data_IF_190491742756
#
_entry.id   IF_190491742756
#
_cell.length_a   1.000
_cell.length_b   1.000
_cell.length_c   1.000
_cell.angle_alpha   90.00
_cell.angle_beta   90.00
_cell.angle_gamma   90.00
#
_symmetry.space_group_name_H-M   'P 1'
#
loop_
_entity.id
_entity.type
_entity.pdbx_description
1 polymer ?
#
# COMPACT_ATOMS: atom_id res chain seq x y z
N UNK A 1 5.29 9.48 15.29
CA UNK A 1 4.45 8.23 15.25
C UNK A 1 4.07 7.59 16.41
N UNK A 2 5.10 7.55 17.39
CA UNK A 2 4.82 6.90 18.69
C UNK A 2 3.83 7.23 19.87
N UNK A 3 3.14 8.63 19.28
CA UNK A 3 2.58 9.21 20.67
C UNK A 3 0.66 9.61 19.98
N UNK A 4 0.45 8.86 18.82
CA UNK A 4 -0.81 9.07 18.09
C UNK A 4 -1.57 7.44 18.96
N UNK A 5 -2.75 7.85 19.14
CA UNK A 5 -3.96 6.79 20.36
C UNK A 5 -4.50 6.26 19.24
N UNK A 6 -3.69 4.27 18.72
CA UNK A 6 -4.73 3.91 17.67
C UNK A 6 -6.02 3.27 18.60
N UNK A 7 -6.76 2.87 17.72
CA UNK A 7 -7.95 2.21 18.45
C UNK A 7 -7.68 0.88 19.06
N UNK A 8 -8.06 0.26 19.97
CA UNK A 8 -7.87 -1.43 20.95
C UNK A 8 -8.36 -1.99 19.84
N UNK A 9 -7.90 -3.42 19.13
CA UNK A 9 -8.58 -3.94 18.49
C UNK A 9 -8.35 -5.47 19.72
N UNK A 10 -9.01 -6.13 19.18
CA UNK A 10 -9.27 -7.84 20.00
C UNK A 10 -8.33 -8.53 18.76
N UNK A 11 -7.87 -9.34 19.90
CA UNK A 11 -6.94 -10.85 18.69
C UNK A 11 -7.41 -11.01 18.14
N UNK A 12 -9.29 -11.68 17.71
CA UNK A 12 -9.53 -11.97 16.38
C UNK A 12 -9.38 -10.70 14.95
N UNK A 13 -9.34 -9.13 15.17
CA UNK A 13 -9.12 -8.60 14.54
C UNK A 13 -7.44 -8.85 13.73
N UNK A 14 -6.26 -8.93 15.04
CA UNK A 14 -5.37 -9.26 14.58
C UNK A 14 -4.64 -10.11 13.66
N UNK A 15 -5.56 -11.26 13.82
CA UNK A 15 -5.64 -12.59 13.47
C UNK A 15 -6.27 -12.79 12.01
N UNK A 16 -7.26 -11.99 11.59
CA UNK A 16 -8.15 -11.76 10.46
C UNK A 16 -7.16 -10.41 9.64
N UNK A 17 -6.79 -9.57 10.30
CA UNK A 17 -5.39 -8.76 9.53
C UNK A 17 -4.69 -9.67 8.88
N UNK A 18 -3.59 -10.56 9.99
CA UNK A 18 -2.61 -11.72 9.33
C UNK A 18 -3.04 -12.14 8.34
N UNK A 19 -4.01 -12.86 8.16
CA UNK A 19 -4.98 -14.22 7.27
C UNK A 19 -4.97 -13.34 6.25
N UNK A 20 -5.80 -12.40 6.20
CA UNK A 20 -6.14 -11.38 4.58
C UNK A 20 -4.56 -10.88 4.38
N UNK A 21 -3.88 -10.34 5.11
CA UNK A 21 -2.36 -10.18 4.76
C UNK A 21 -1.21 -11.56 3.56
N UNK A 22 -1.49 -12.21 4.74
CA UNK A 22 -1.30 -13.67 3.83
C UNK A 22 -1.78 -14.36 2.63
N UNK A 23 -3.18 -13.82 2.48
CA UNK A 23 -4.16 -14.26 1.26
C UNK A 23 -3.02 -13.31 0.30
N UNK A 24 -3.42 -11.89 0.66
CA UNK A 24 -3.21 -11.02 -0.36
C UNK A 24 -1.41 -11.66 -0.87
N UNK A 25 -0.58 -12.07 -0.02
CA UNK A 25 0.65 -12.41 -0.87
C UNK A 25 0.12 -13.38 -1.31
N UNK A 26 0.08 -14.24 -1.49
CA UNK A 26 -0.03 -15.62 -2.01
C UNK A 26 -1.07 -15.44 -3.18
N UNK A 27 -1.89 -14.80 -2.91
CA UNK A 27 -2.12 -14.01 -4.71
C UNK A 27 -1.66 -13.14 -5.33
N UNK A 28 -0.57 -12.69 -4.41
CA UNK A 28 0.40 -11.77 -5.07
C UNK A 28 1.67 -12.59 -5.97
N UNK A 29 2.36 -13.80 -5.19
CA UNK A 29 2.78 -14.50 -5.93
C UNK A 29 2.62 -15.75 -6.63
N UNK A 30 1.41 -16.05 -6.37
CA UNK A 30 0.56 -16.91 -7.70
C UNK A 30 0.04 -16.52 -8.91
N UNK A 31 0.04 -14.96 -8.95
CA UNK A 31 -0.23 -14.34 -10.46
C UNK A 31 0.65 -13.84 -11.06
N UNK A 32 0.62 -14.11 -11.86
CA UNK A 32 1.73 -13.80 -12.97
C UNK A 32 1.63 -12.05 -14.03
N UNK A 33 2.52 -11.61 -13.35
CA UNK A 33 3.75 -10.95 -12.71
C UNK A 33 2.78 -10.54 -11.79
N UNK A 34 2.85 -10.85 -10.64
CA UNK A 34 2.18 -10.13 -9.32
C UNK A 34 1.19 -9.29 -9.72
N UNK A 35 -0.29 -9.59 -10.45
CA UNK A 35 -1.43 -9.12 -10.72
C UNK A 35 -2.13 -9.65 -10.20
N UNK A 36 -2.94 -8.78 -9.24
CA UNK A 36 -3.95 -9.56 -8.28
C UNK A 36 -5.33 -8.73 -8.95
N UNK A 37 -6.07 -9.44 -10.11
CA UNK A 37 -6.75 -9.31 -10.93
C UNK A 37 -7.33 -8.17 -10.89
N UNK A 38 -8.36 -8.69 -8.78
CA UNK A 38 -9.96 -7.52 -8.27
C UNK A 38 -8.99 -5.96 -8.53
N UNK A 39 -8.06 -6.25 -7.88
CA UNK A 39 -7.32 -5.06 -6.59
C UNK A 39 -6.33 -4.21 -8.48
N UNK A 40 -5.70 -4.80 -9.49
CA UNK A 40 -5.04 -4.25 -10.40
C UNK A 40 -5.77 -3.80 -11.50
N UNK A 41 -7.24 -4.31 -11.89
CA UNK A 41 -8.25 -3.69 -12.38
C UNK A 41 -9.19 -2.16 -11.70
N UNK A 42 -9.04 -2.38 -10.25
CA UNK A 42 -9.55 -1.23 -9.67
C UNK A 42 -8.44 -0.01 -9.90
N UNK A 43 -6.96 -0.34 -9.73
CA UNK A 43 -6.11 0.59 -9.65
C UNK A 43 -5.99 1.07 -11.30
N UNK A 44 -6.12 -0.19 -12.24
CA UNK A 44 -6.51 0.59 -14.08
C UNK A 44 -7.52 1.71 -14.10
N UNK A 45 -8.75 1.51 -13.15
CA UNK A 45 -9.48 2.31 -13.70
C UNK A 45 -9.20 3.64 -13.29
N UNK A 46 -8.81 3.47 -11.69
CA UNK A 46 -8.31 4.67 -11.70
C UNK A 46 -7.46 5.33 -12.31
N UNK A 47 -6.36 5.06 -12.62
CA UNK A 47 -5.15 5.09 -13.87
C UNK A 47 -5.94 5.96 -14.95
N UNK A 48 -6.95 5.27 -15.56
CA UNK A 48 -7.31 5.64 -16.55
C UNK A 48 -8.47 6.84 -16.53
N UNK A 49 -9.01 6.83 -15.22
CA UNK A 49 -9.40 8.10 -14.81
C UNK A 49 -8.98 9.33 -14.51
N UNK A 50 -7.18 9.10 -14.46
CA UNK A 50 -6.37 10.01 -14.04
C UNK A 50 -6.03 11.21 -14.92
N UNK A 51 -6.00 10.58 -16.15
CA UNK A 51 -5.28 10.94 -17.41
C UNK A 51 -6.21 12.49 -17.91
N UNK A 52 -7.86 11.96 -17.78
CA UNK A 52 -8.54 13.52 -18.56
C UNK A 52 -8.66 14.22 -17.37
N UNK A 53 -8.54 13.99 -16.11
CA UNK A 53 -8.78 14.86 -14.78
C UNK A 53 -7.61 15.62 -15.29
N UNK A 54 -6.27 15.19 -15.03
CA UNK A 54 -5.13 16.10 -14.64
C UNK A 54 -4.81 17.04 -16.44
N UNK A 55 -5.09 16.26 -17.66
CA UNK A 55 -5.01 16.62 -18.81
C UNK A 55 -6.02 17.77 -18.50
N UNK A 56 -7.06 18.28 -17.94
CA UNK A 56 -7.91 19.54 -17.55
C UNK A 56 -7.17 20.45 -17.19
N UNK A 57 -5.85 20.49 -16.07
CA UNK A 57 -5.01 21.11 -15.92
C UNK A 57 -3.72 21.70 -16.93
N UNK A 58 -3.30 20.69 -17.45
CA UNK A 58 -2.32 20.75 -18.32
C UNK A 58 -2.01 19.41 -19.20
N UNK A 59 -2.08 19.62 -20.47
CA UNK A 59 -1.91 18.44 -21.54
C UNK A 59 -0.52 18.08 -20.98
N UNK A 60 0.68 18.56 -20.58
CA UNK A 60 2.03 17.87 -20.08
C UNK A 60 1.99 17.38 -19.23
N UNK A 61 1.07 17.28 -18.38
CA UNK A 61 0.69 16.93 -17.40
C UNK A 61 -0.12 15.25 -17.36
N UNK A 62 -0.67 15.42 -18.01
CA UNK A 62 -1.92 14.29 -18.74
C UNK A 62 -1.32 12.68 -18.32
N UNK A 63 0.44 12.59 -19.24
CA UNK A 63 0.85 11.21 -18.63
C UNK A 63 1.16 10.85 -17.05
N UNK A 64 1.34 12.12 -16.21
CA UNK A 64 1.44 11.50 -14.71
C UNK A 64 -0.14 11.12 -13.90
N UNK A 65 -1.22 11.94 -15.13
CA UNK A 65 -2.96 11.34 -14.50
C UNK A 65 -2.61 9.67 -14.03
N UNK A 66 -2.25 8.97 -14.75
CA UNK A 66 -2.59 7.86 -14.92
C UNK A 66 -2.04 7.10 -13.54
N UNK A 67 -0.90 7.56 -13.29
CA UNK A 67 -0.09 7.30 -12.32
C UNK A 67 -0.59 8.24 -10.57
N UNK A 68 -0.86 8.98 -10.70
CA UNK A 68 -1.78 9.99 -9.74
C UNK A 68 -2.91 9.34 -9.16
N UNK A 69 -4.00 9.11 -10.67
CA UNK A 69 -4.91 8.61 -10.33
C UNK A 69 -4.94 7.41 -9.27
N UNK A 70 -4.31 6.00 -9.84
CA UNK A 70 -4.25 5.01 -9.16
C UNK A 70 -3.76 5.15 -8.37
N UNK A 71 -3.13 6.10 -7.06
CA UNK A 71 -2.32 6.37 -6.09
C UNK A 71 -3.33 6.90 -4.85
N UNK A 72 -4.56 7.46 -5.34
CA UNK A 72 -5.30 8.46 -4.90
C UNK A 72 -5.77 7.60 -3.83
N UNK A 73 -6.68 6.72 -4.04
CA UNK A 73 -7.93 5.95 -3.50
C UNK A 73 -7.04 5.39 -2.47
N UNK A 74 -5.73 4.46 -1.97
CA UNK A 74 -5.60 4.45 -1.45
C UNK A 74 -4.27 5.33 -0.22
N UNK A 75 -4.08 6.35 -1.05
CA UNK A 75 -3.93 7.37 -0.20
C UNK A 75 -4.89 8.19 0.65
N UNK A 76 -6.12 8.02 0.20
CA UNK A 76 -7.21 8.63 0.84
C UNK A 76 -7.63 7.57 2.20
N UNK A 77 -7.55 6.48 1.76
CA UNK A 77 -7.89 5.02 2.63
C UNK A 77 -6.95 5.57 3.99
N UNK A 78 -5.75 5.18 3.53
CA UNK A 78 -4.45 5.16 4.69
C UNK A 78 -4.53 6.93 5.50
N UNK A 79 -4.90 8.16 4.87
CA UNK A 79 -5.22 9.14 5.54
C UNK A 79 -6.55 9.00 6.31
N UNK A 80 -7.65 8.15 6.05
CA UNK A 80 -8.73 8.38 6.44
C UNK A 80 -8.42 7.24 7.95
N UNK A 81 -7.65 6.43 7.63
CA UNK A 81 -7.31 5.72 8.79
C UNK A 81 -6.70 6.24 10.18
N UNK A 82 -5.52 7.22 9.41
CA UNK A 82 -4.53 7.53 10.03
C UNK A 82 -5.41 8.84 11.03
N UNK A 83 -6.36 9.78 10.79
CA UNK A 83 -7.18 10.66 11.12
C UNK A 83 -8.00 9.81 12.00
N UNK A 84 -8.65 8.71 11.76
CA UNK A 84 -9.80 8.11 13.02
C UNK A 84 -9.13 7.34 13.60
N UNK A 85 -7.46 7.18 13.96
CA UNK A 85 -7.18 6.20 14.85
C UNK A 85 -7.60 4.86 14.71
N UNK A 86 -7.40 4.19 13.23
CA UNK A 86 -8.21 3.08 13.14
C UNK A 86 -6.80 2.47 11.73
N UNK A 87 -5.86 1.77 12.99
CA UNK A 87 -4.67 1.40 12.80
C UNK A 87 -4.61 0.61 11.43
N UNK A 88 -5.53 -0.89 11.40
CA UNK A 88 -5.98 -1.86 10.06
C UNK A 88 -6.45 -1.07 8.91
N UNK A 89 -6.97 0.49 9.01
CA UNK A 89 -7.57 0.59 8.07
C UNK A 89 -5.86 1.63 7.43
N UNK A 90 -5.88 2.17 8.20
CA UNK A 90 -3.96 2.50 7.72
C UNK A 90 -3.31 1.82 7.07
N UNK A 91 -2.88 1.30 7.99
CA UNK A 91 -2.34 -0.20 7.16
C UNK A 91 -2.70 -1.14 6.15
N UNK A 92 -3.67 -0.99 5.91
CA UNK A 92 -4.54 -1.77 4.96
C UNK A 92 -4.39 -0.29 3.18
N UNK A 93 -4.51 0.73 3.38
CA UNK A 93 -4.18 1.73 2.90
C UNK A 93 -2.87 1.76 2.80
N UNK A 94 -1.78 2.05 3.04
CA UNK A 94 -0.36 2.04 3.22
C UNK A 94 -0.05 0.54 1.96
N UNK A 95 -0.34 -0.56 2.57
CA UNK A 95 -0.38 -1.83 1.87
C UNK A 95 -0.63 -1.57 0.41
N UNK A 96 -2.09 -1.12 0.04
CA UNK A 96 -2.45 -1.24 -0.92
C UNK A 96 -1.59 0.14 -2.16
N UNK A 97 -1.15 0.96 -1.33
CA UNK A 97 -0.58 2.43 -1.76
C UNK A 97 1.06 1.52 -2.11
N UNK A 98 1.57 0.64 -1.50
CA UNK A 98 3.01 0.31 -2.11
C UNK A 98 2.69 -1.16 -3.18
N UNK A 99 1.77 -1.79 -3.00
CA UNK A 99 1.23 -2.69 -4.33
C UNK A 99 1.35 -1.59 -5.23
N UNK A 100 0.67 -0.91 -5.47
CA UNK A 100 0.89 -0.08 -6.71
C UNK A 100 2.04 0.38 -7.13
N UNK A 101 3.14 0.56 -6.53
CA UNK A 101 4.74 0.99 -6.76
C UNK A 101 4.82 -0.50 -7.57
N UNK A 102 4.47 -1.38 -6.97
CA UNK A 102 4.72 -3.24 -8.18
C UNK A 102 4.31 -2.96 -9.27
N UNK A 103 3.35 -2.70 -9.64
CA UNK A 103 2.28 -2.39 -10.88
C UNK A 103 2.97 -1.14 -12.01
N UNK A 104 3.17 0.21 -10.85
CA UNK A 104 4.00 1.19 -11.59
C UNK A 104 5.85 0.71 -11.87
N UNK A 105 6.39 -0.01 -11.18
CA UNK A 105 7.39 -0.71 -11.56
C UNK A 105 7.72 -1.47 -12.63
N UNK A 106 6.44 -1.89 -12.67
CA UNK A 106 6.25 -3.14 -13.69
C UNK A 106 6.23 -2.11 -15.28
N UNK A 107 5.46 -1.37 -15.45
CA UNK A 107 4.73 -0.39 -16.71
C UNK A 107 6.24 0.58 -16.74
N UNK A 108 6.86 0.97 -15.58
CA UNK A 108 7.69 1.99 -15.96
C UNK A 108 9.05 0.62 -16.70
N UNK A 109 9.29 -0.48 -16.32
CA UNK A 109 9.93 -1.08 -16.74
C UNK A 109 10.05 -1.70 -18.62
N UNK A 110 8.49 -1.49 -18.92
CA UNK A 110 8.16 -1.53 -20.04
C UNK A 110 8.37 -0.76 -21.17
N UNK A 111 9.02 0.55 -20.64
CA UNK A 111 8.64 1.89 -21.14
C UNK A 111 9.44 1.97 -22.53
N UNK A 112 10.43 1.24 -22.62
CA UNK A 112 11.21 1.08 -23.68
C UNK A 112 10.90 -0.31 -24.84
N UNK A 113 10.51 -1.22 -24.02
CA UNK A 113 10.09 -2.38 -24.68
C UNK A 113 8.70 -2.88 -25.51
N UNK A 114 7.57 -1.68 -24.99
CA UNK A 114 6.43 -1.36 -25.27
C UNK A 114 5.45 -2.98 -25.39
N UNK A 115 5.68 -3.77 -24.63
CA UNK A 115 5.49 -5.01 -25.00
C UNK A 115 3.60 -5.33 -24.10
N UNK A 116 3.57 -4.46 -22.89
CA UNK A 116 2.69 -4.58 -22.18
C UNK A 116 1.47 -4.02 -22.92
N UNK A 117 0.19 -4.57 -22.96
CA UNK A 117 -1.33 -4.17 -23.58
C UNK A 117 -1.30 -2.64 -23.04
N UNK A 118 -1.66 -1.75 -23.47
CA UNK A 118 -1.98 -0.14 -23.06
C UNK A 118 -3.83 -0.49 -23.46
N UNK A 119 -4.22 -0.37 -21.96
CA UNK A 119 -5.85 -0.07 -22.13
C UNK A 119 -6.24 1.23 -22.56
N UNK A 120 -7.52 1.65 -22.91
CA UNK A 120 -8.05 2.76 -23.54
C UNK A 120 -7.34 3.48 -24.98
N UNK A 121 -6.08 2.59 -25.32
CA UNK A 121 -5.45 3.54 -26.84
C UNK A 121 -4.15 4.28 -25.92
N UNK A 122 -3.35 4.98 -27.49
CA UNK A 122 -2.81 6.05 -26.88
C UNK A 122 -0.88 5.48 -26.02
N UNK A 123 -0.16 6.56 -25.91
CA UNK A 123 1.14 6.40 -25.70
C UNK A 123 1.11 5.84 -24.35
N UNK A 124 2.53 5.09 -24.35
CA UNK A 124 3.04 4.43 -23.28
C UNK A 124 3.38 5.86 -22.17
N UNK A 125 2.56 5.71 -21.23
CA UNK A 125 3.25 7.18 -20.24
C UNK A 125 4.26 6.98 -19.66
N UNK A 126 4.85 5.83 -19.17
CA UNK A 126 6.83 6.06 -18.31
C UNK A 126 7.28 6.15 -20.22
N UNK A 127 6.84 5.82 -21.22
CA UNK A 127 8.16 6.53 -22.28
C UNK A 127 8.05 7.53 -22.84
N UNK A 128 7.00 8.58 -22.48
CA UNK A 128 6.33 9.76 -22.77
C UNK A 128 7.39 10.26 -21.43
N UNK A 129 7.27 10.18 -20.40
CA UNK A 129 7.63 10.69 -19.21
C UNK A 129 9.10 10.61 -19.14
N UNK A 130 9.83 9.11 -19.47
CA UNK A 130 10.95 9.72 -18.93
C UNK A 130 11.78 9.60 -20.30
N UNK A 131 11.24 9.25 -21.05
CA UNK A 131 12.15 10.54 -22.51
C UNK A 131 11.96 11.80 -22.30
N UNK A 132 10.83 12.53 -21.82
CA UNK A 132 10.64 13.97 -21.51
C UNK A 132 12.26 14.11 -20.44
N UNK A 133 12.35 13.46 -19.75
CA UNK A 133 13.30 13.67 -18.24
C UNK A 133 14.60 13.31 -18.89
N UNK A 134 15.14 12.93 -20.52
CA UNK A 134 16.29 12.35 -20.90
C UNK A 134 16.98 10.87 -20.42
N UNK A 135 15.98 10.49 -19.68
CA UNK A 135 16.61 9.08 -18.68
C UNK A 135 15.30 7.93 -19.19
N UNK A 136 14.99 7.78 -20.48
CA UNK A 136 14.31 6.22 -20.48
C UNK A 136 15.52 5.13 -20.83
N UNK A 137 16.34 5.59 -20.82
CA UNK A 137 17.80 4.20 -20.85
C UNK A 137 17.67 4.03 -19.41
N UNK A 138 17.34 4.48 -18.73
CA UNK A 138 17.05 3.89 -16.97
C UNK A 138 15.91 3.06 -16.75
N UNK A 139 15.15 3.01 -17.58
CA UNK A 139 13.80 2.57 -17.09
C UNK A 139 13.39 1.52 -15.72
N UNK A 140 14.67 0.61 -16.59
CA UNK A 140 14.54 -1.13 -15.89
C UNK A 140 15.39 -0.45 -14.26
N UNK A 141 16.38 0.33 -14.18
CA UNK A 141 17.10 0.43 -13.44
C UNK A 141 15.81 1.38 -12.21
N UNK A 142 15.38 2.44 -12.82
CA UNK A 142 14.48 3.11 -11.75
C UNK A 142 13.25 2.33 -11.04
N UNK A 143 12.66 1.62 -12.24
CA UNK A 143 12.07 0.39 -11.85
C UNK A 143 12.25 -0.58 -11.00
N UNK A 144 13.72 -1.06 -10.59
CA UNK A 144 14.49 -1.93 -9.55
C UNK A 144 14.11 -1.40 -8.33
N UNK A 145 14.25 0.19 -8.67
CA UNK A 145 14.48 0.93 -6.98
C UNK A 145 13.00 1.11 -6.58
N UNK A 146 12.01 1.19 -7.29
CA UNK A 146 10.99 1.25 -6.68
C UNK A 146 9.83 0.12 -6.07
N UNK A 147 10.22 -1.31 -7.00
CA UNK A 147 10.44 -2.21 -6.06
C UNK A 147 10.90 -2.51 -4.85
N UNK A 148 11.53 -2.40 -4.73
CA UNK A 148 12.58 -2.22 -3.61
C UNK A 148 11.98 -2.01 -2.42
N UNK A 149 11.50 -0.46 -2.53
CA UNK A 149 10.71 0.77 -2.20
C UNK A 149 9.10 -0.07 -1.63
N UNK A 150 8.71 -1.03 -3.07
CA UNK A 150 7.18 -1.36 -2.69
C UNK A 150 7.31 -2.60 -1.57
N UNK A 151 8.52 -3.29 -1.88
CA UNK A 151 8.22 -4.51 -1.09
C UNK A 151 8.82 -3.92 0.34
N UNK A 152 9.76 -2.38 0.99
CA UNK A 152 10.04 -2.25 2.16
C UNK A 152 8.34 -1.75 2.74
N UNK A 153 7.74 -1.07 1.63
CA UNK A 153 6.50 -0.24 2.17
C UNK A 153 5.67 -1.31 2.25
N UNK A 154 5.20 -1.98 1.81
CA UNK A 154 4.15 -3.44 2.30
C UNK A 154 4.39 -3.84 3.39
N UNK A 155 5.46 -4.38 3.94
CA UNK A 155 5.97 -4.83 5.49
C UNK A 155 5.83 -4.08 6.21
N UNK A 156 6.10 -2.95 6.47
CA UNK A 156 6.56 -1.41 7.09
C UNK A 156 5.30 -1.58 7.76
N UNK A 157 4.09 -1.16 7.39
CA UNK A 157 2.59 -1.44 8.03
C UNK A 157 2.26 -2.89 8.84
N UNK A 158 2.79 -3.39 8.31
CA UNK A 158 2.57 -4.96 8.88
C UNK A 158 3.23 -5.47 10.47
N UNK A 159 4.31 -5.04 10.47
CA UNK A 159 5.34 -4.75 11.52
C UNK A 159 4.66 -3.40 12.17
N UNK A 160 4.41 -2.51 11.88
CA UNK A 160 3.83 -1.72 12.83
C UNK A 160 2.47 -2.59 13.61
N UNK A 161 1.35 -2.82 12.78
CA UNK A 161 0.22 -3.84 13.88
C UNK A 161 0.71 -5.16 14.28
N UNK A 162 1.70 -5.47 13.91
CA UNK A 162 2.71 -6.61 14.72
C UNK A 162 3.05 -5.39 16.16
N UNK A 163 3.96 -5.23 15.87
CA UNK A 163 4.42 -3.96 17.18
C UNK A 163 3.00 -3.48 18.14
N UNK A 164 2.24 -3.25 17.73
CA UNK A 164 1.21 -2.66 18.51
C UNK A 164 0.55 -4.19 18.89
N UNK A 165 0.21 -4.61 18.37
CA UNK A 165 -0.27 -5.99 18.87
C UNK A 165 0.67 -6.38 20.48
N UNK A 166 1.51 -6.64 20.14
CA UNK A 166 2.56 -7.11 21.33
C UNK A 166 2.63 -6.11 22.47
N UNK A 167 2.61 -4.31 22.53
CA UNK A 167 2.72 -3.74 23.24
C UNK A 167 1.24 -4.02 24.23
N UNK A 168 0.18 -3.79 23.16
CA UNK A 168 -1.25 -3.92 24.08
C UNK A 168 -1.11 -5.26 24.61
N UNK A 169 -0.55 -6.52 24.41
CA UNK A 169 -1.20 -7.86 24.85
C UNK A 169 0.31 -7.81 25.95
N UNK A 170 0.80 -6.92 26.11
CA UNK A 170 1.92 -7.00 27.38
C UNK A 170 1.25 -6.18 28.55
N UNK A 171 0.85 -5.05 27.97
CA UNK A 171 -0.24 -3.96 28.94
C UNK A 171 -1.29 -5.22 29.61
N UNK A 172 -2.02 -5.29 29.13
CA UNK A 172 -3.30 -6.77 29.57
C UNK A 172 -2.83 -7.64 30.55
N UNK A 173 -1.54 -8.27 30.10
CA UNK A 173 -0.75 -9.09 31.23
C UNK A 173 -0.15 -8.47 32.66
N UNK A 174 0.14 -7.70 32.33
CA UNK A 174 0.56 -6.63 33.42
C UNK A 174 -0.63 -6.27 34.55
N UNK A 175 -1.62 -5.48 33.82
CA UNK A 175 -2.70 -5.06 34.20
C UNK A 175 -3.79 -6.67 35.24
N UNK A 176 -3.46 -7.62 34.42
CA UNK A 176 -4.36 -8.96 35.37
C UNK A 176 -2.93 -9.55 36.16
N UNK A 177 -1.75 -9.42 36.39
CA UNK A 177 -1.30 -9.86 37.77
C UNK A 177 -1.43 -8.67 38.36
N UNK A 178 -1.08 -7.63 38.58
CA UNK A 178 -1.59 -7.06 39.41
C UNK A 178 -2.48 -6.85 40.03
N UNK A 179 -3.84 -6.61 39.70
CA UNK A 179 -5.16 -7.40 39.85
C UNK A 179 -5.29 -8.49 40.47
N UNK A 180 -4.59 -9.39 40.33
CA UNK A 180 -4.46 -11.09 40.97
C UNK A 180 -3.72 -10.43 42.41
N UNK A 181 -2.48 -10.25 42.26
CA UNK A 181 -1.74 -9.33 43.28
C UNK A 181 -2.56 -9.21 44.41
N UNK A 182 -3.26 -8.03 44.10
CA UNK A 182 -4.13 -7.31 45.05
C UNK A 182 -5.30 -8.18 45.47
N UNK A 183 -5.61 -8.91 44.67
CA UNK A 183 -6.95 -9.84 45.49
C UNK A 183 -6.11 -10.71 46.68
N UNK A 184 -4.92 -11.47 46.13
CA UNK A 184 -4.35 -12.28 47.45
C UNK A 184 -3.89 -11.58 48.24
N UNK A 185 -3.75 -10.19 48.55
CA UNK A 185 -3.77 -9.07 49.45
C UNK A 185 -4.79 -9.01 50.21
N UNK A 186 -5.77 -9.37 49.50
CA UNK A 186 -7.23 -8.78 50.15
C UNK A 186 -7.71 -9.67 51.02
N UNK A 187 -7.53 -10.57 50.87
CA UNK A 187 -7.45 -12.30 51.44
C UNK A 187 -6.62 -12.85 52.70
N UNK A 188 -5.71 -12.13 52.76
CA UNK A 188 -5.03 -12.66 54.03
C UNK A 188 -4.99 -11.37 55.02
#
# INVERSE_FOLDING_TARGET
MFGKEWERFGTAQYVLFGAGFAGFLGLLFASEPGFIWIIDHANLLFHEAGHPIIGLFSSRLEPYGGTIGQLTFPVVLAITGWRRGKLLLFAGGLIWFFQNFLNIARYMADARTLRLPLVGGGDHDWNTILASWDILMYDTRIANVLRIIAWIGIFAPVFMVLANACFFGSRARSDQADLSFESLNREA
#
